data_IF_419877979239
#
_entry.id   IF_419877979239
#
_cell.length_a   1.000
_cell.length_b   1.000
_cell.length_c   1.000
_cell.angle_alpha   90.00
_cell.angle_beta   90.00
_cell.angle_gamma   90.00
#
_symmetry.space_group_name_H-M   'P 1'
#
loop_
_entity.id
_entity.type
_entity.pdbx_description
1 polymer ?
#
# COMPACT_ATOMS: atom_id res chain seq x y z
N UNK A 1 -8.80 -4.03 0.67
CA UNK A 1 -10.11 -3.12 2.22
C UNK A 1 -11.20 -1.91 1.34
N UNK A 2 -12.35 -1.90 1.72
CA UNK A 2 -12.36 -0.42 2.01
C UNK A 2 -11.98 0.56 2.94
N UNK A 3 -12.17 1.41 1.99
CA UNK A 3 -11.59 2.24 3.50
C UNK A 3 -12.67 3.52 4.46
N UNK A 4 -13.95 3.45 3.65
CA UNK A 4 -14.93 4.01 3.80
C UNK A 4 -15.74 3.23 5.61
N UNK A 5 -15.65 1.97 4.80
CA UNK A 5 -16.29 0.76 5.77
C UNK A 5 -15.22 0.06 6.37
N UNK A 6 -14.16 0.30 6.74
CA UNK A 6 -13.42 -0.85 7.17
C UNK A 6 -13.64 -2.49 6.93
N UNK A 7 -14.33 -3.33 5.62
CA UNK A 7 -14.89 -4.17 5.25
C UNK A 7 -13.47 -4.98 4.22
N UNK A 8 -13.17 -6.05 4.13
CA UNK A 8 -12.79 -7.01 3.33
C UNK A 8 -14.23 -7.00 2.30
N UNK A 9 -13.43 -6.16 1.06
CA UNK A 9 -14.34 -6.31 -0.27
C UNK A 9 -14.15 -7.82 -0.72
N UNK A 10 -12.80 -8.27 -0.86
CA UNK A 10 -12.35 -9.83 -1.52
C UNK A 10 -11.08 -9.93 -0.74
N UNK A 11 -11.14 -11.27 -0.42
CA UNK A 11 -10.25 -11.94 -0.13
C UNK A 11 -10.00 -13.26 -0.84
N UNK A 12 -8.77 -13.66 -1.45
CA UNK A 12 -8.18 -14.70 -2.12
C UNK A 12 -6.65 -15.29 -1.57
N UNK A 13 -7.05 -16.95 -2.11
CA UNK A 13 -5.06 -18.08 -1.73
C UNK A 13 -4.82 -18.10 -3.30
N UNK A 14 -4.12 -17.35 -3.33
CA UNK A 14 -2.94 -18.31 -4.71
C UNK A 14 -2.12 -18.92 -4.38
N UNK A 15 -1.90 -20.83 -4.91
CA UNK A 15 -1.02 -21.42 -4.79
C UNK A 15 0.12 -21.06 -5.92
N UNK A 16 1.04 -21.64 -5.73
CA UNK A 16 2.42 -21.59 -6.71
C UNK A 16 2.24 -22.65 -7.94
N UNK A 17 2.01 -23.41 -7.63
CA UNK A 17 1.05 -24.69 -8.79
C UNK A 17 0.38 -23.41 -9.56
N UNK A 18 -0.46 -22.30 -9.25
CA UNK A 18 -1.37 -21.81 -10.27
C UNK A 18 -0.62 -20.78 -10.83
N UNK A 19 1.19 -20.81 -11.11
CA UNK A 19 1.59 -19.37 -10.97
C UNK A 19 3.08 -19.88 -11.53
N UNK A 20 4.03 -19.38 -12.35
CA UNK A 20 5.16 -19.44 -13.01
C UNK A 20 6.34 -19.53 -11.78
N UNK A 21 6.19 -19.02 -10.63
CA UNK A 21 6.78 -18.95 -9.82
C UNK A 21 6.20 -18.42 -8.30
N UNK A 22 6.93 -18.15 -7.41
CA UNK A 22 6.74 -17.51 -6.45
C UNK A 22 6.32 -16.31 -6.17
N UNK A 23 7.27 -15.58 -6.73
CA UNK A 23 7.27 -14.03 -7.61
C UNK A 23 6.05 -13.57 -8.51
N UNK A 24 5.59 -14.35 -9.66
CA UNK A 24 4.25 -14.18 -9.89
C UNK A 24 3.30 -14.47 -9.76
N UNK A 25 3.09 -14.97 -8.27
CA UNK A 25 2.23 -15.20 -7.28
C UNK A 25 1.07 -13.98 -7.04
N UNK A 26 1.84 -13.07 -6.74
CA UNK A 26 1.64 -11.89 -6.24
C UNK A 26 0.66 -11.16 -7.72
N UNK A 27 0.83 -11.29 -8.96
CA UNK A 27 0.91 -10.32 -9.75
C UNK A 27 -0.49 -11.20 -10.35
N UNK A 28 -0.50 -12.71 -10.11
CA UNK A 28 -1.94 -13.44 -10.19
C UNK A 28 -2.64 -13.23 -9.29
N UNK A 29 -2.69 -13.21 -8.31
CA UNK A 29 -3.26 -12.75 -7.18
C UNK A 29 -3.66 -11.55 -7.33
N UNK A 30 -3.12 -10.34 -7.63
CA UNK A 30 -3.37 -9.09 -7.58
C UNK A 30 -4.80 -8.78 -8.69
N UNK A 31 -4.31 -9.11 -10.01
CA UNK A 31 -5.01 -9.40 -11.20
C UNK A 31 -6.72 -9.95 -10.87
N UNK A 32 -6.60 -11.92 -10.42
CA UNK A 32 -7.55 -12.16 -10.39
C UNK A 32 -8.61 -11.08 -9.28
N UNK A 33 -7.68 -10.78 -8.02
CA UNK A 33 -8.83 -9.65 -7.08
C UNK A 33 -9.49 -8.68 -7.92
N UNK A 34 -8.67 -7.74 -8.64
CA UNK A 34 -9.09 -6.66 -9.27
C UNK A 34 -10.32 -7.20 -10.34
N UNK A 35 -10.11 -7.83 -11.06
CA UNK A 35 -11.01 -8.31 -11.93
C UNK A 35 -12.37 -8.88 -11.53
N UNK A 36 -12.27 -9.87 -10.45
CA UNK A 36 -13.36 -10.23 -9.39
C UNK A 36 -13.80 -8.82 -9.40
N UNK A 37 -13.90 -7.88 -8.00
CA UNK A 37 -14.32 -7.00 -7.86
C UNK A 37 -15.01 -6.24 -8.80
N UNK A 38 -14.20 -6.03 -10.49
CA UNK A 38 -15.02 -5.40 -11.34
C UNK A 38 -15.95 -5.97 -12.25
N UNK A 39 -16.25 -7.60 -12.10
CA UNK A 39 -16.87 -8.36 -12.69
C UNK A 39 -18.03 -8.16 -11.73
N UNK A 40 -18.54 -8.00 -10.83
CA UNK A 40 -19.44 -7.64 -9.67
C UNK A 40 -20.04 -6.71 -9.56
N UNK A 41 -19.83 -5.79 -10.64
CA UNK A 41 -20.13 -4.19 -10.70
C UNK A 41 -19.74 -3.09 -10.10
N UNK A 42 -18.45 -3.09 -8.92
CA UNK A 42 -17.95 -2.43 -8.01
C UNK A 42 -16.74 -1.73 -9.18
N UNK A 43 -17.16 -0.49 -9.09
CA UNK A 43 -15.75 0.15 -9.19
C UNK A 43 -14.93 0.98 -8.49
N UNK A 44 -13.96 0.89 -9.03
CA UNK A 44 -12.57 0.96 -8.27
C UNK A 44 -11.94 2.29 -8.41
N UNK A 45 -12.44 3.62 -7.87
CA UNK A 45 -11.50 4.61 -7.97
C UNK A 45 -10.49 4.80 -7.92
N UNK A 46 -9.63 4.20 -6.09
CA UNK A 46 -8.37 4.87 -6.04
C UNK A 46 -8.37 3.45 -5.25
N UNK A 47 -6.41 2.85 -5.69
CA UNK A 47 -6.16 1.16 -5.40
C UNK A 47 -4.90 1.87 -4.65
N UNK A 48 -4.83 1.78 -3.18
CA UNK A 48 -3.33 1.98 -2.67
C UNK A 48 -2.84 0.46 -2.29
N UNK A 49 -1.60 0.03 -2.63
CA UNK A 49 -0.61 -1.06 -2.79
C UNK A 49 0.97 -0.33 -2.26
N UNK A 50 1.68 -1.79 -1.51
CA UNK A 50 2.87 -1.62 -1.74
C UNK A 50 3.69 -1.17 -2.95
N UNK A 51 4.88 -0.66 -2.92
CA UNK A 51 6.01 -0.36 -3.94
C UNK A 51 6.28 -1.62 -4.46
N UNK A 52 5.51 -2.32 -4.86
CA UNK A 52 5.99 -3.49 -5.90
C UNK A 52 5.88 -3.43 -7.26
N UNK A 53 7.38 -3.32 -8.08
CA UNK A 53 7.24 -2.65 -9.51
C UNK A 53 6.49 -3.67 -10.45
N UNK A 54 5.87 -4.49 -9.67
CA UNK A 54 5.06 -5.26 -11.30
C UNK A 54 3.76 -5.00 -11.20
N UNK A 55 3.26 -5.10 -9.64
CA UNK A 55 1.75 -4.24 -9.63
C UNK A 55 1.86 -2.87 -9.95
N UNK A 56 2.66 -1.66 -10.01
CA UNK A 56 2.63 -0.54 -10.56
C UNK A 56 2.32 -0.83 -11.74
N UNK A 57 3.30 -1.59 -12.35
CA UNK A 57 3.58 -1.69 -13.62
C UNK A 57 1.79 -2.21 -14.64
N UNK A 58 1.17 -3.08 -13.68
CA UNK A 58 -0.17 -3.74 -14.35
C UNK A 58 -0.93 -2.58 -13.98
N UNK A 59 -0.94 -2.27 -12.60
CA UNK A 59 -1.79 -1.22 -12.59
C UNK A 59 -2.02 0.17 -13.88
N UNK A 60 -0.66 0.45 -13.99
CA UNK A 60 -0.50 1.69 -14.79
C UNK A 60 -1.10 0.68 -16.65
N UNK A 61 -0.69 -0.12 -16.89
CA UNK A 61 -1.06 -0.67 -18.08
C UNK A 61 -2.01 -1.33 -18.60
N UNK A 62 -2.66 -2.17 -17.60
CA UNK A 62 -3.47 -3.09 -17.71
C UNK A 62 -5.26 -2.13 -16.68
N UNK A 63 -4.69 -1.45 -15.86
CA UNK A 63 -5.71 -0.57 -15.17
C UNK A 63 -5.86 0.90 -15.15
N UNK A 64 -5.89 1.60 -16.73
CA UNK A 64 -5.26 2.95 -16.26
C UNK A 64 -6.37 3.61 -15.84
N UNK A 65 -7.46 3.31 -15.62
CA UNK A 65 -8.59 4.03 -15.49
C UNK A 65 -8.52 3.83 -13.95
N UNK A 66 -7.64 3.46 -12.98
CA UNK A 66 -7.80 3.41 -11.49
C UNK A 66 -6.72 4.32 -11.27
N UNK A 67 -6.71 4.99 -9.94
CA UNK A 67 -6.13 5.93 -9.67
C UNK A 67 -5.10 5.02 -8.35
N UNK A 68 -3.70 5.22 -8.73
CA UNK A 68 -3.39 4.21 -7.70
C UNK A 68 -2.21 5.05 -7.14
N UNK A 69 -2.20 4.44 -6.11
CA UNK A 69 -1.37 5.30 -5.22
C UNK A 69 -0.51 4.06 -4.18
N UNK A 70 0.74 4.82 -3.14
CA UNK A 70 1.00 3.99 -2.52
C UNK A 70 0.90 4.09 -1.18
N UNK A 71 0.92 3.10 -0.16
CA UNK A 71 0.85 2.55 1.03
C UNK A 71 1.93 3.60 1.68
N UNK A 72 1.26 4.86 2.25
CA UNK A 72 1.91 5.85 3.15
C UNK A 72 2.43 5.15 4.26
N UNK A 73 1.99 4.37 4.81
CA UNK A 73 2.38 3.55 6.40
C UNK A 73 3.91 3.13 6.20
N UNK A 74 4.02 1.96 5.14
CA UNK A 74 5.85 1.61 4.23
C UNK A 74 6.40 2.89 4.42
N UNK A 75 6.10 4.02 3.95
CA UNK A 75 7.21 4.88 4.21
C UNK A 75 7.34 5.64 5.44
N UNK A 76 6.58 6.11 6.34
CA UNK A 76 6.59 6.25 7.87
C UNK A 76 7.46 5.30 8.69
N UNK A 77 7.17 4.37 8.40
CA UNK A 77 7.66 2.92 8.98
C UNK A 77 9.33 2.69 8.55
N UNK A 78 9.15 2.92 7.48
CA UNK A 78 10.68 3.19 6.89
C UNK A 78 11.60 4.72 7.17
N UNK A 79 10.96 5.61 7.42
CA UNK A 79 11.69 6.83 7.72
C UNK A 79 12.07 6.43 9.69
N UNK A 80 10.83 6.52 10.33
CA UNK A 80 10.96 6.09 12.05
C UNK A 80 12.13 5.20 12.13
N UNK A 81 11.80 3.94 11.65
CA UNK A 81 13.47 2.93 11.79
C UNK A 81 14.63 3.78 11.71
N UNK A 82 14.93 4.60 10.22
CA UNK A 82 16.12 5.31 10.36
C UNK A 82 15.87 6.48 11.44
N UNK A 83 15.34 7.22 12.13
CA UNK A 83 15.17 7.73 13.06
C UNK A 83 15.89 7.05 14.16
N UNK A 84 15.40 6.03 14.47
CA UNK A 84 15.62 5.40 15.52
C UNK A 84 16.83 4.59 15.62
N UNK A 85 17.51 4.30 14.14
CA UNK A 85 18.80 4.02 14.71
C UNK A 85 19.58 5.24 14.67
N UNK A 86 19.13 6.20 13.51
CA UNK A 86 20.28 7.91 14.45
C UNK A 86 20.64 7.92 15.37
N UNK A 87 19.33 8.01 16.27
CA UNK A 87 19.31 8.78 17.85
C UNK A 87 19.58 8.20 18.52
N UNK A 88 20.68 6.80 17.94
CA UNK A 88 21.37 5.90 19.15
C UNK A 88 22.89 6.96 19.13
N UNK A 89 22.89 7.04 18.15
CA UNK A 89 24.76 8.23 18.02
C UNK A 89 25.11 9.01 19.05
N UNK A 90 25.97 9.22 20.06
CA UNK A 90 25.99 10.12 20.90
C UNK A 90 25.80 11.71 19.76
N UNK A 91 26.26 12.06 19.07
CA UNK A 91 26.25 13.24 18.04
C UNK A 91 24.48 13.51 17.69
N UNK A 92 23.80 12.13 17.85
CA UNK A 92 22.59 12.67 17.37
C UNK A 92 21.73 12.54 18.41
N UNK A 93 21.85 12.83 19.65
CA UNK A 93 21.12 12.87 20.72
C UNK A 93 20.12 13.82 20.28
N UNK A 94 19.95 14.52 20.03
CA UNK A 94 18.45 15.82 19.47
C UNK A 94 17.30 14.68 18.85
N UNK A 95 17.94 13.88 17.94
CA UNK A 95 16.87 13.24 17.65
C UNK A 95 16.35 11.95 17.86
N UNK A 96 15.99 12.15 19.74
CA UNK A 96 15.67 11.09 20.20
C UNK A 96 14.15 11.57 20.70
N UNK A 97 13.29 12.60 20.45
CA UNK A 97 11.86 13.08 20.58
C UNK A 97 11.27 12.67 19.36
N UNK A 98 12.27 12.73 18.39
CA UNK A 98 11.55 12.17 17.05
C UNK A 98 11.63 10.57 16.81
N UNK A 99 11.65 9.50 17.94
CA UNK A 99 12.29 8.43 17.03
C UNK A 99 10.35 7.79 17.49
N UNK A 100 9.64 8.58 18.42
CA UNK A 100 8.55 7.89 19.20
C UNK A 100 7.21 8.85 17.83
N UNK A 101 6.95 8.46 16.62
CA UNK A 101 6.04 8.42 15.50
C UNK A 101 4.68 7.71 16.36
N UNK A 102 4.52 7.60 17.19
CA UNK A 102 3.62 6.93 17.76
C UNK A 102 2.07 8.22 17.68
N UNK A 103 1.66 8.04 16.93
CA UNK A 103 0.18 9.17 17.07
C UNK A 103 0.17 10.18 16.11
N UNK A 104 1.30 10.28 14.93
CA UNK A 104 1.02 10.48 13.87
C UNK A 104 -0.67 9.66 12.99
N UNK A 105 -1.54 9.80 13.43
CA UNK A 105 -2.94 10.01 12.64
C UNK A 105 -2.40 11.08 11.29
N UNK A 106 -2.53 9.84 10.21
CA UNK A 106 -2.60 9.93 8.94
C UNK A 106 -3.60 10.84 8.84
N UNK A 107 -4.19 12.10 9.36
CA UNK A 107 -5.17 13.54 8.77
C UNK A 107 -4.32 13.69 7.52
N UNK A 108 -4.31 13.11 6.57
CA UNK A 108 -4.73 13.50 5.10
C UNK A 108 -5.93 14.42 5.41
N UNK A 109 -5.50 15.74 5.49
CA UNK A 109 -6.36 16.79 5.30
C UNK A 109 -6.94 16.47 3.83
N UNK A 110 -7.84 16.05 3.48
CA UNK A 110 -8.52 16.72 2.22
C UNK A 110 -8.17 17.71 1.87
N UNK A 111 -7.78 17.46 0.83
CA UNK A 111 -7.50 19.16 0.24
C UNK A 111 -8.14 18.42 -1.40
N UNK A 112 -9.49 18.76 -0.98
CA UNK A 112 -10.59 18.40 -2.39
C UNK A 112 -12.02 19.34 -1.79
N UNK A 113 -11.42 20.52 -1.91
CA UNK A 113 -12.63 21.32 -2.69
C UNK A 113 -12.11 22.66 -3.29
N UNK A 114 -12.49 22.79 -3.92
CA UNK A 114 -12.59 23.57 -5.49
C UNK A 114 -13.28 23.19 -6.69
#
# INVERSE_FOLDING_TARGET
MDDTTDKIVHFELVRVTEASSSVAMEPVGFKRAVNTIQEQGIEIDVLTTDRSPSIRKITRVEYPNIHHEFDIWHVVKGLSKKLCSMSRYKDNRELQPWTTISGIAVQLVEVTQT
#
